data_IF_030949067983
#
_entry.id   IF_030949067983
#
_cell.length_a   1.000
_cell.length_b   1.000
_cell.length_c   1.000
_cell.angle_alpha   90.00
_cell.angle_beta   90.00
_cell.angle_gamma   90.00
#
_symmetry.space_group_name_H-M   'P 1'
#
loop_
_entity.id
_entity.type
_entity.pdbx_description
1 polymer ?
#
# COMPACT_ATOMS: atom_id res chain seq x y z
N UNK A 1 -19.96 -27.92 20.34
CA UNK A 1 -19.48 -26.57 20.27
C UNK A 1 -18.97 -26.16 21.06
N UNK A 2 -18.37 -27.36 22.53
CA UNK A 2 -17.89 -26.86 23.93
C UNK A 2 -16.41 -26.64 23.37
N UNK A 3 -15.28 -27.89 22.48
CA UNK A 3 -14.15 -28.40 22.52
C UNK A 3 -13.54 -26.88 21.59
N UNK A 4 -14.05 -25.92 20.99
CA UNK A 4 -13.63 -24.63 20.70
C UNK A 4 -13.40 -23.59 21.81
N UNK A 5 -14.72 -23.42 22.42
CA UNK A 5 -14.71 -22.94 23.61
C UNK A 5 -13.94 -22.90 24.75
N UNK A 6 -13.50 -24.21 25.07
CA UNK A 6 -12.40 -24.94 25.85
C UNK A 6 -10.95 -24.27 25.38
N UNK A 7 -10.81 -24.90 23.67
CA UNK A 7 -9.40 -24.63 23.55
C UNK A 7 -8.96 -23.04 23.78
N UNK A 8 -9.83 -22.04 23.58
CA UNK A 8 -9.93 -20.89 23.68
C UNK A 8 -9.62 -20.44 24.80
N UNK A 9 -9.81 -20.89 25.79
CA UNK A 9 -9.79 -20.67 27.31
C UNK A 9 -8.79 -21.52 28.06
N UNK A 10 -8.49 -22.36 26.86
CA UNK A 10 -6.72 -22.65 27.65
C UNK A 10 -5.73 -21.47 27.63
N UNK A 11 -4.81 -21.92 28.38
CA UNK A 11 -2.88 -21.29 28.21
C UNK A 11 -2.67 -21.14 26.80
N UNK A 12 -2.67 -22.43 25.74
CA UNK A 12 -2.30 -22.18 24.21
C UNK A 12 -3.25 -21.09 24.03
N UNK A 13 -4.48 -21.20 23.60
CA UNK A 13 -5.48 -20.33 22.77
C UNK A 13 -5.31 -18.73 22.88
N UNK A 14 -4.72 -18.20 24.59
CA UNK A 14 -4.63 -17.23 25.11
C UNK A 14 -3.14 -16.62 24.31
N UNK A 15 -2.05 -17.84 24.27
CA UNK A 15 -0.49 -17.54 23.92
C UNK A 15 -1.21 -17.35 22.13
N UNK A 16 -1.58 -17.95 21.68
CA UNK A 16 -1.81 -18.15 20.46
C UNK A 16 -2.67 -16.57 19.26
N UNK A 17 -3.85 -16.12 20.55
CA UNK A 17 -3.98 -14.34 20.93
C UNK A 17 -3.04 -13.22 20.72
N UNK A 18 -2.26 -13.36 21.99
CA UNK A 18 -1.03 -12.58 22.22
C UNK A 18 0.08 -12.50 20.47
N UNK A 19 0.12 -13.52 20.49
CA UNK A 19 0.97 -13.72 19.11
C UNK A 19 0.81 -12.87 18.36
N UNK A 20 -0.84 -13.60 17.82
CA UNK A 20 -1.37 -12.74 16.71
C UNK A 20 -1.59 -10.93 16.59
N UNK A 21 -1.77 -10.71 17.95
CA UNK A 21 -1.95 -9.60 18.24
C UNK A 21 -0.38 -8.45 18.38
N UNK A 22 0.14 -9.46 18.82
CA UNK A 22 1.83 -8.59 18.61
C UNK A 22 2.23 -8.89 17.33
N UNK A 23 2.54 -9.67 16.52
CA UNK A 23 2.18 -9.70 14.53
C UNK A 23 1.38 -8.21 14.26
N UNK A 24 0.35 -8.39 14.82
CA UNK A 24 -0.40 -7.28 14.38
C UNK A 24 0.40 -6.05 14.58
N UNK A 25 0.31 -5.64 15.32
CA UNK A 25 0.76 -4.18 15.53
C UNK A 25 2.61 -4.23 15.29
N UNK A 26 3.07 -5.32 15.39
CA UNK A 26 4.66 -5.10 14.25
C UNK A 26 4.30 -4.37 13.27
N UNK A 27 3.56 -5.54 12.63
CA UNK A 27 3.13 -5.02 11.16
C UNK A 27 2.47 -3.65 10.92
N UNK A 28 2.17 -3.19 11.33
CA UNK A 28 0.91 -2.07 11.67
C UNK A 28 2.13 -0.61 12.32
N UNK A 29 2.84 -1.24 12.66
CA UNK A 29 4.09 -0.25 13.23
C UNK A 29 5.25 -0.30 12.04
N UNK A 30 5.35 -1.31 11.48
CA UNK A 30 6.69 -1.20 10.84
C UNK A 30 6.32 -1.24 9.16
N UNK A 31 4.96 -0.87 8.90
CA UNK A 31 4.05 -0.45 7.36
C UNK A 31 4.05 0.73 7.54
N UNK A 32 4.11 1.48 8.65
CA UNK A 32 3.06 2.54 9.17
C UNK A 32 4.06 3.61 8.23
N UNK A 33 2.97 4.22 7.22
CA UNK A 33 3.41 5.63 6.26
C UNK A 33 3.83 4.98 4.98
N UNK A 34 4.12 3.63 4.92
CA UNK A 34 4.06 2.85 3.11
C UNK A 34 2.56 3.00 2.70
N UNK A 35 3.00 3.25 1.38
CA UNK A 35 1.39 3.34 0.67
C UNK A 35 1.45 2.05 0.28
N UNK A 36 0.14 1.45 0.51
CA UNK A 36 0.03 0.20 0.15
C UNK A 36 -1.58 -0.14 -0.54
N UNK A 37 -1.88 1.05 -1.00
CA UNK A 37 -3.27 1.10 -1.72
C UNK A 37 -3.15 1.55 -2.97
N UNK A 38 -4.18 1.70 -3.73
CA UNK A 38 -4.56 2.85 -4.68
C UNK A 38 -4.05 3.46 -5.26
N UNK A 39 -3.73 4.12 -4.68
CA UNK A 39 -2.65 5.52 -4.59
C UNK A 39 -1.38 5.02 -5.14
N UNK A 40 -0.62 4.13 -4.22
CA UNK A 40 0.60 3.03 -5.00
C UNK A 40 0.80 2.93 -6.75
N UNK A 41 -0.29 2.57 -7.22
CA UNK A 41 -0.68 2.17 -8.30
C UNK A 41 -0.71 3.50 -9.45
N UNK A 42 -0.80 4.59 -8.81
CA UNK A 42 -0.80 6.22 -9.72
C UNK A 42 0.58 6.63 -9.42
N UNK A 43 1.16 6.63 -8.13
CA UNK A 43 2.43 6.86 -8.18
C UNK A 43 3.66 6.05 -9.47
N UNK A 44 3.50 4.91 -9.28
CA UNK A 44 4.20 3.86 -10.16
C UNK A 44 4.07 4.55 -11.74
N UNK A 45 2.31 4.60 -11.54
CA UNK A 45 2.36 5.18 -13.75
C UNK A 45 3.06 6.43 -13.97
N UNK A 46 3.15 7.39 -12.69
CA UNK A 46 3.48 9.05 -12.90
C UNK A 46 5.11 8.35 -12.59
N UNK A 47 5.44 7.78 -11.73
CA UNK A 47 6.53 7.56 -12.16
C UNK A 47 7.75 7.03 -13.26
N UNK A 48 6.43 6.01 -13.99
CA UNK A 48 7.47 5.26 -15.20
C UNK A 48 7.20 6.29 -16.65
N UNK A 49 6.04 7.49 -16.39
CA UNK A 49 6.07 8.45 -17.00
C UNK A 49 6.68 9.41 -16.80
N UNK A 50 7.49 9.51 -15.60
CA UNK A 50 8.44 10.93 -15.36
C UNK A 50 9.60 9.89 -16.27
N UNK A 51 10.14 9.44 -15.90
CA UNK A 51 11.49 8.25 -16.75
C UNK A 51 11.43 7.95 -18.06
N UNK A 52 10.36 8.04 -18.42
CA UNK A 52 10.25 8.26 -20.05
C UNK A 52 9.53 6.83 -20.65
N UNK A 53 9.08 5.48 -19.54
CA UNK A 53 8.66 4.71 -19.89
C UNK A 53 7.26 4.81 -20.73
N UNK A 54 6.68 6.06 -20.32
CA UNK A 54 5.23 6.03 -20.64
C UNK A 54 4.44 6.11 -19.42
N UNK A 55 2.73 6.20 -19.62
CA UNK A 55 2.07 5.77 -18.17
C UNK A 55 1.62 4.45 -18.09
N UNK A 56 2.56 3.50 -18.22
CA UNK A 56 2.35 2.41 -17.68
C UNK A 56 2.81 1.73 -16.48
N UNK A 57 2.06 0.45 -16.00
CA UNK A 57 2.37 -0.18 -14.67
C UNK A 57 3.99 -0.88 -14.97
N UNK A 58 4.00 -1.74 -16.15
CA UNK A 58 5.05 -2.61 -16.27
C UNK A 58 5.76 -1.83 -18.18
N UNK A 59 6.91 -1.67 -18.16
CA UNK A 59 7.27 -1.50 -19.18
C UNK A 59 7.04 -2.51 -20.27
N UNK A 60 6.79 -2.16 -21.14
CA UNK A 60 6.39 -3.01 -22.39
C UNK A 60 4.54 -3.10 -22.89
N UNK A 61 4.56 -3.14 -21.35
CA UNK A 61 2.53 -3.41 -21.53
C UNK A 61 1.83 -2.20 -21.51
N UNK A 62 1.36 -1.91 -22.71
CA UNK A 62 1.15 -0.68 -22.66
C UNK A 62 -0.74 -1.13 -22.20
N UNK A 63 -0.76 -0.85 -21.38
CA UNK A 63 -2.72 -1.16 -20.10
C UNK A 63 -2.82 0.11 -19.32
N UNK A 64 -4.31 0.89 -19.61
CA UNK A 64 -4.45 1.89 -18.67
C UNK A 64 -5.30 1.00 -17.08
N UNK A 65 -4.52 1.35 -16.03
CA UNK A 65 -4.71 1.14 -14.87
C UNK A 65 -5.09 1.77 -13.15
N UNK A 66 -4.89 3.65 -14.17
CA UNK A 66 -5.12 4.60 -13.13
C UNK A 66 -6.65 4.77 -13.24
N UNK A 67 -7.35 5.07 -12.04
CA UNK A 67 -8.59 5.97 -11.69
C UNK A 67 -8.62 7.04 -12.40
N UNK A 68 -8.14 8.08 -12.18
CA UNK A 68 -7.81 9.17 -12.33
C UNK A 68 -6.64 9.37 -13.30
N UNK A 69 -6.90 9.82 -14.66
CA UNK A 69 -5.98 10.43 -15.43
C UNK A 69 -5.35 11.65 -14.67
N UNK A 70 -6.30 12.57 -14.49
CA UNK A 70 -5.76 14.29 -14.02
C UNK A 70 -4.96 13.80 -12.84
N UNK A 71 -5.41 13.15 -11.89
CA UNK A 71 -4.50 12.93 -10.73
C UNK A 71 -3.20 12.11 -11.07
N UNK A 72 -2.99 11.31 -12.05
CA UNK A 72 -1.77 10.54 -12.45
C UNK A 72 -0.79 11.90 -12.81
N UNK A 73 -1.01 12.69 -14.12
CA UNK A 73 -0.48 13.97 -14.20
C UNK A 73 0.23 14.92 -13.49
N UNK A 74 -0.77 14.90 -12.46
CA UNK A 74 -0.39 15.70 -11.26
C UNK A 74 0.80 15.73 -10.56
N UNK A 75 0.05 13.92 -10.17
CA UNK A 75 1.40 13.20 -9.36
C UNK A 75 2.69 13.07 -10.38
N UNK A 76 2.67 13.11 -11.85
CA UNK A 76 3.92 12.96 -12.35
C UNK A 76 4.39 14.31 -12.73
N UNK A 77 3.39 15.65 -12.62
CA UNK A 77 4.24 16.53 -12.25
C UNK A 77 4.96 17.05 -11.00
N UNK A 78 4.52 16.61 -9.86
CA UNK A 78 4.82 16.51 -8.45
C UNK A 78 6.07 15.66 -8.18
N UNK A 79 6.23 14.43 -9.06
CA UNK A 79 7.66 13.95 -8.94
C UNK A 79 8.34 14.51 -9.91
N UNK A 80 8.35 14.97 -10.90
CA UNK A 80 9.25 15.74 -11.79
C UNK A 80 9.44 17.24 -11.14
N UNK A 81 9.02 17.58 -10.57
CA UNK A 81 9.50 18.70 -9.30
C UNK A 81 10.30 18.26 -8.10
N UNK A 82 10.48 17.17 -7.94
CA UNK A 82 10.87 16.64 -7.05
C UNK A 82 10.29 16.61 -5.23
N UNK A 83 8.92 16.67 -5.72
CA UNK A 83 7.96 16.36 -4.42
C UNK A 83 7.69 15.22 -4.45
N UNK A 84 7.72 14.32 -3.09
CA UNK A 84 7.52 12.93 -2.67
C UNK A 84 5.75 13.12 -2.74
N UNK A 85 5.28 12.14 -3.87
CA UNK A 85 3.92 12.20 -4.00
C UNK A 85 3.34 11.61 -2.68
N UNK A 86 3.72 11.36 -1.67
CA UNK A 86 3.02 10.99 -0.38
C UNK A 86 2.61 11.81 0.06
N UNK A 87 3.64 13.16 0.37
CA UNK A 87 3.34 14.44 0.96
C UNK A 87 2.17 15.33 0.42
N UNK A 88 1.96 15.40 -1.00
CA UNK A 88 1.64 15.94 -1.80
C UNK A 88 0.24 15.61 -2.32
N UNK A 89 -0.19 14.09 -2.39
CA UNK A 89 -1.55 13.51 -2.06
C UNK A 89 -2.07 13.32 -0.98
N UNK A 90 -1.27 13.60 0.42
CA UNK A 90 -2.12 13.98 1.40
C UNK A 90 -2.59 14.83 1.97
N UNK A 91 -2.41 15.94 0.95
CA UNK A 91 -2.68 17.24 1.09
C UNK A 91 -4.34 16.75 1.38
#
# INVERSE_FOLDING_TARGET
MDTLKFFWSGRLGKAILIICLLLIIFNTYATWGIPIDDAYTTFRYARNLVNGDGAVYNPGDRVEGYSNFLWMLLNALGLWLGINPLVFSSI
#
